data_IF_040071989494
#
_entry.id   IF_040071989494
#
_cell.length_a   1.000
_cell.length_b   1.000
_cell.length_c   1.000
_cell.angle_alpha   90.00
_cell.angle_beta   90.00
_cell.angle_gamma   90.00
#
_symmetry.space_group_name_H-M   'P 1'
#
loop_
_entity.id
_entity.type
_entity.pdbx_description
1 polymer ?
#
# COMPACT_ATOMS: atom_id res chain seq x y z
N UNK A 1 -14.07 -23.06 -4.21
CA UNK A 1 -13.70 -23.05 -5.67
C UNK A 1 -12.77 -22.09 -5.91
N UNK A 2 -11.86 -22.06 -6.22
CA UNK A 2 -10.43 -20.93 -6.79
C UNK A 2 -10.21 -20.95 -8.21
N UNK A 3 -10.49 -20.48 -8.90
CA UNK A 3 -10.69 -19.71 -10.40
C UNK A 3 -8.88 -20.08 -10.74
N UNK A 4 -8.67 -20.59 -11.47
CA UNK A 4 -7.23 -20.81 -12.12
C UNK A 4 -6.34 -19.28 -12.52
N UNK A 5 -5.21 -19.08 -12.46
CA UNK A 5 -4.37 -18.10 -12.45
C UNK A 5 -3.75 -17.66 -13.39
N UNK A 6 -3.27 -18.94 -14.12
CA UNK A 6 -1.99 -19.28 -14.64
C UNK A 6 -0.89 -19.82 -14.12
N UNK A 7 0.25 -19.36 -14.56
CA UNK A 7 1.57 -19.87 -14.27
C UNK A 7 2.31 -19.18 -14.32
N UNK A 8 3.32 -19.04 -13.30
CA UNK A 8 5.12 -18.47 -13.44
C UNK A 8 4.29 -16.56 -12.98
N UNK A 9 4.84 -15.74 -12.66
CA UNK A 9 4.98 -14.47 -12.21
C UNK A 9 3.27 -13.55 -12.55
N UNK A 10 3.07 -14.02 -13.56
CA UNK A 10 1.53 -13.55 -14.43
C UNK A 10 0.50 -14.26 -13.40
N UNK A 11 0.21 -15.26 -12.75
CA UNK A 11 -0.52 -16.15 -12.17
C UNK A 11 -0.52 -15.68 -10.76
N UNK A 12 0.64 -15.25 -10.01
CA UNK A 12 1.40 -14.88 -8.70
C UNK A 12 0.59 -13.71 -8.72
N UNK A 13 0.87 -12.43 -10.00
CA UNK A 13 0.11 -11.21 -9.64
C UNK A 13 -1.45 -11.25 -9.81
N UNK A 14 -2.22 -12.63 -10.21
CA UNK A 14 -3.36 -11.98 -10.01
C UNK A 14 -3.76 -12.89 -9.05
N UNK A 15 -3.25 -13.53 -8.08
CA UNK A 15 -3.50 -13.99 -7.08
C UNK A 15 -3.14 -12.73 -6.17
N UNK A 16 -2.39 -12.21 -5.85
CA UNK A 16 -2.21 -11.00 -5.48
C UNK A 16 -3.62 -10.47 -5.44
N UNK A 17 -3.94 -9.65 -6.64
CA UNK A 17 -5.16 -8.90 -7.05
C UNK A 17 -6.37 -9.49 -6.58
N UNK A 18 -6.61 -10.50 -6.25
CA UNK A 18 -7.58 -11.27 -5.70
C UNK A 18 -7.84 -11.11 -5.08
N UNK A 19 -6.76 -11.90 -3.87
CA UNK A 19 -6.46 -11.02 -2.25
C UNK A 19 -6.67 -9.94 -1.50
N UNK A 20 -6.48 -9.03 -2.49
CA UNK A 20 -6.53 -7.38 -1.98
C UNK A 20 -8.41 -7.15 -2.41
N UNK A 21 -9.01 -7.97 -3.60
CA UNK A 21 -10.25 -7.51 -3.56
C UNK A 21 -11.23 -8.70 -2.43
N UNK A 22 -10.39 -8.82 -1.85
CA UNK A 22 -11.30 -9.85 -0.61
C UNK A 22 -11.64 -11.18 -1.27
N UNK A 23 -11.28 -11.52 -2.34
CA UNK A 23 -12.16 -12.90 -3.15
C UNK A 23 -11.49 -14.33 -2.53
N UNK A 24 -10.74 -14.04 -1.67
CA UNK A 24 -9.87 -15.30 -1.01
C UNK A 24 -9.85 -15.17 0.35
N UNK A 25 -9.42 -15.76 1.15
CA UNK A 25 -9.16 -15.56 2.93
C UNK A 25 -7.86 -15.42 3.15
N UNK A 26 -7.62 -13.68 3.55
CA UNK A 26 -6.99 -12.74 4.08
C UNK A 26 -5.04 -14.27 4.07
N UNK A 27 -5.47 -14.95 5.14
CA UNK A 27 -4.38 -16.34 5.37
C UNK A 27 -3.51 -16.79 4.43
N UNK A 28 -3.67 -16.46 3.23
CA UNK A 28 -3.77 -17.22 2.12
C UNK A 28 -1.85 -16.76 1.56
N UNK A 29 -2.04 -15.32 1.77
CA UNK A 29 -1.48 -14.26 1.57
C UNK A 29 -0.64 -13.74 2.63
N UNK A 30 1.16 -13.65 2.60
CA UNK A 30 1.48 -12.20 3.38
C UNK A 30 1.04 -11.17 3.61
N UNK A 31 0.88 -10.40 4.29
CA UNK A 31 -0.09 -9.18 4.28
C UNK A 31 1.38 -8.18 4.45
N UNK A 32 2.87 -8.22 4.66
CA UNK A 32 3.38 -7.51 3.81
C UNK A 32 4.15 -7.56 2.12
N UNK A 33 3.42 -8.69 2.28
CA UNK A 33 3.63 -8.73 0.37
C UNK A 33 2.75 -8.22 -0.34
N UNK A 34 1.44 -8.02 0.36
CA UNK A 34 -0.37 -7.57 0.04
C UNK A 34 0.60 -6.15 -0.12
N UNK A 35 0.92 -5.33 1.29
CA UNK A 35 1.17 -4.00 1.41
C UNK A 35 2.39 -3.32 0.31
N UNK A 36 3.37 -4.37 0.09
CA UNK A 36 4.07 -3.86 -1.07
C UNK A 36 3.71 -3.75 -2.15
N UNK A 37 3.09 -4.76 -2.78
CA UNK A 37 2.25 -4.71 -3.97
C UNK A 37 1.40 -3.32 -3.73
N UNK A 38 0.51 -2.90 -2.80
CA UNK A 38 -0.16 -1.80 -3.01
C UNK A 38 0.73 -0.67 -3.14
N UNK A 39 1.79 -0.86 -2.10
CA UNK A 39 3.14 0.66 -2.59
C UNK A 39 3.22 0.80 -4.44
N UNK A 40 3.75 -0.69 -3.86
CA UNK A 40 4.07 -1.04 -6.11
C UNK A 40 2.92 0.07 -6.98
N UNK A 41 1.92 -0.51 -6.93
CA UNK A 41 0.65 0.03 -7.47
C UNK A 41 0.18 1.43 -7.74
N UNK A 42 0.95 2.46 -5.57
CA UNK A 42 0.33 3.62 -5.48
C UNK A 42 1.73 4.44 -6.53
N UNK A 43 2.86 4.03 -6.52
CA UNK A 43 3.55 4.40 -7.10
C UNK A 43 3.87 4.99 -8.66
N UNK A 44 3.14 3.71 -9.18
CA UNK A 44 2.81 3.60 -10.58
C UNK A 44 2.27 4.37 -10.70
N UNK A 45 0.82 4.18 -10.30
CA UNK A 45 -0.67 5.54 -10.58
C UNK A 45 0.11 7.06 -10.51
N UNK A 46 0.62 6.99 -9.30
CA UNK A 46 1.34 8.74 -9.36
C UNK A 46 2.02 8.67 -10.34
N UNK A 47 3.26 8.31 -10.68
CA UNK A 47 3.69 8.21 -11.99
C UNK A 47 3.31 8.75 -13.34
N UNK A 48 2.63 7.59 -13.31
CA UNK A 48 1.44 8.15 -14.30
C UNK A 48 0.57 9.53 -13.98
N UNK A 49 0.39 9.88 -12.98
CA UNK A 49 -0.32 10.74 -13.42
C UNK A 49 0.42 12.26 -13.24
N UNK A 50 1.91 12.17 -13.14
CA UNK A 50 2.98 13.32 -13.61
C UNK A 50 3.34 13.09 -15.00
N UNK A 51 2.72 12.31 -16.15
CA UNK A 51 3.26 12.01 -17.09
C UNK A 51 1.97 12.44 -17.83
N UNK A 52 0.99 12.59 -17.39
CA UNK A 52 -0.49 13.16 -17.98
C UNK A 52 -0.68 15.01 -17.72
N UNK A 53 -0.06 15.41 -16.56
CA UNK A 53 -0.43 16.21 -16.10
C UNK A 53 1.24 16.73 -15.90
N UNK A 54 1.46 17.13 -17.54
CA UNK A 54 2.95 17.62 -17.39
C UNK A 54 3.57 19.04 -16.23
N UNK A 55 3.89 18.45 -15.55
CA UNK A 55 3.97 20.11 -14.13
C UNK A 55 4.98 21.14 -15.01
N UNK A 56 4.30 22.17 -14.92
CA UNK A 56 5.08 23.36 -15.56
C UNK A 56 6.23 23.83 -14.81
N UNK A 57 6.29 23.80 -13.30
CA UNK A 57 7.35 23.64 -12.77
C UNK A 57 7.40 22.51 -11.35
N UNK A 58 8.79 22.27 -11.31
CA UNK A 58 8.77 21.31 -10.15
C UNK A 58 8.21 21.57 -8.69
N UNK A 59 8.26 22.52 -8.79
CA UNK A 59 7.15 22.83 -7.09
C UNK A 59 5.35 22.81 -7.31
N UNK A 60 4.85 22.56 -8.59
CA UNK A 60 3.91 21.87 -8.48
C UNK A 60 3.40 20.83 -8.73
N UNK A 61 4.38 19.86 -8.45
CA UNK A 61 4.01 18.42 -8.12
C UNK A 61 3.02 17.80 -7.23
N UNK A 62 1.93 17.79 -7.18
CA UNK A 62 0.81 17.05 -6.58
C UNK A 62 1.40 16.23 -5.66
N UNK A 63 1.33 15.93 -4.38
CA UNK A 63 2.10 15.04 -3.59
C UNK A 63 1.02 13.48 -3.81
N UNK A 64 1.64 11.93 -3.74
CA UNK A 64 1.04 10.74 -3.90
C UNK A 64 -0.66 10.77 -2.98
N UNK A 65 -1.31 10.57 -3.24
CA UNK A 65 -2.94 10.56 -2.95
C UNK A 65 -2.44 8.86 -1.79
N UNK A 66 -1.99 8.07 -1.70
CA UNK A 66 -1.50 7.63 -0.68
C UNK A 66 -1.52 7.87 0.51
N UNK A 67 -0.33 9.11 0.53
CA UNK A 67 -0.01 9.59 1.40
C UNK A 67 -1.03 10.39 1.92
N UNK A 68 -2.28 11.02 1.36
CA UNK A 68 -3.43 11.73 1.54
C UNK A 68 -4.39 11.02 2.85
N UNK A 69 -4.17 9.35 1.83
CA UNK A 69 -5.52 8.60 2.61
C UNK A 69 -5.34 7.93 3.68
N UNK A 70 -3.51 7.73 4.18
CA UNK A 70 -2.78 7.50 5.48
C UNK A 70 -2.55 8.08 5.99
N UNK A 71 -2.75 7.95 7.71
CA UNK A 71 -1.85 8.98 8.67
C UNK A 71 -0.78 8.00 8.66
N UNK A 72 0.47 9.13 8.04
CA UNK A 72 1.66 8.51 7.68
C UNK A 72 2.74 9.33 8.85
N UNK A 73 1.95 10.14 9.27
CA UNK A 73 2.51 11.38 9.90
C UNK A 73 3.60 12.08 9.12
N UNK A 74 4.79 13.00 9.91
CA UNK A 74 5.66 13.71 9.19
C UNK A 74 6.56 12.69 8.56
N UNK A 75 7.01 11.29 8.93
CA UNK A 75 8.07 10.60 8.97
C UNK A 75 8.29 10.44 7.16
N UNK A 76 6.81 9.85 6.37
CA UNK A 76 7.12 9.96 5.23
C UNK A 76 6.30 11.21 4.33
N UNK A 77 6.90 11.89 4.15
CA UNK A 77 6.52 13.55 3.12
C UNK A 77 6.57 13.04 1.48
N UNK A 78 7.40 12.31 1.03
CA UNK A 78 7.87 11.78 -0.18
C UNK A 78 7.49 10.33 -0.38
N UNK A 79 7.14 9.97 -2.18
CA UNK A 79 7.16 8.74 -2.34
C UNK A 79 8.28 8.18 -1.94
N UNK A 80 7.90 6.31 -1.48
CA UNK A 80 9.34 5.46 -1.25
C UNK A 80 9.17 4.26 -2.10
N UNK A 81 10.15 3.37 -2.06
CA UNK A 81 9.40 2.22 -2.82
C UNK A 81 10.20 1.23 -1.66
N UNK A 82 10.44 1.38 -0.38
CA UNK A 82 10.87 0.08 0.70
C UNK A 82 9.56 0.44 1.66
N UNK A 83 9.03 -1.03 1.48
CA UNK A 83 7.79 -1.23 2.21
C UNK A 83 7.78 -1.23 3.81
N UNK A 84 9.22 -1.51 3.95
CA UNK A 84 9.41 -1.38 5.39
C UNK A 84 9.29 -0.01 6.45
N UNK A 85 10.16 1.14 5.20
CA UNK A 85 9.69 2.69 5.87
C UNK A 85 8.62 2.86 5.82
N UNK A 86 7.29 2.29 4.65
CA UNK A 86 6.08 3.12 4.50
C UNK A 86 5.05 2.20 5.86
N UNK A 87 5.65 0.74 6.32
CA UNK A 87 4.79 0.33 7.54
C UNK A 87 5.66 0.88 9.14
N UNK A 88 7.01 1.44 8.67
CA UNK A 88 6.96 1.77 10.28
C UNK A 88 6.42 3.36 10.49
N UNK A 89 6.46 4.15 9.01
CA UNK A 89 5.75 5.51 9.48
C UNK A 89 4.20 5.32 9.62
N UNK A 90 3.32 3.73 9.34
CA UNK A 90 2.31 3.89 9.88
C UNK A 90 1.81 3.05 10.54
N UNK A 91 2.93 2.44 11.32
CA UNK A 91 3.01 1.68 12.52
C UNK A 91 2.98 2.96 13.94
N UNK A 92 3.50 4.05 13.50
CA UNK A 92 3.10 5.29 14.77
C UNK A 92 2.02 5.56 15.19
N UNK A 93 1.31 5.46 13.89
CA UNK A 93 -0.31 6.01 14.27
C UNK A 93 -1.23 5.21 13.86
N UNK A 94 -0.88 4.09 13.84
CA UNK A 94 -2.12 3.24 13.90
C UNK A 94 -2.07 2.78 15.57
N UNK A 95 -3.28 2.61 15.73
CA UNK A 95 -3.69 2.17 17.30
C UNK A 95 -2.91 0.72 17.52
N UNK A 96 -2.25 0.56 18.49
CA UNK A 96 -2.07 -0.89 18.83
C UNK A 96 -0.81 -1.28 18.62
N UNK A 97 0.00 -0.31 17.47
CA UNK A 97 1.34 -1.28 16.87
C UNK A 97 2.37 -0.37 17.20
N UNK A 98 2.43 0.44 18.00
CA UNK A 98 3.12 1.08 18.61
C UNK A 98 3.48 0.05 20.41
N UNK A 99 4.27 -0.65 20.52
CA UNK A 99 4.69 -1.04 21.51
C UNK A 99 5.89 -0.70 22.69
N UNK A 100 5.62 -0.78 23.49
CA UNK A 100 6.65 -0.47 24.30
C UNK A 100 8.50 -0.76 24.33
N UNK A 101 9.06 0.40 23.72
CA UNK A 101 10.35 0.81 23.75
C UNK A 101 10.70 1.05 22.25
N UNK A 102 9.79 1.87 21.33
CA UNK A 102 9.97 1.86 19.83
C UNK A 102 10.26 0.96 19.06
N UNK A 103 9.49 -0.21 19.63
CA UNK A 103 9.26 -1.20 18.79
C UNK A 103 7.99 -1.27 18.06
N UNK A 104 8.02 -1.06 16.85
CA UNK A 104 6.67 -1.07 15.67
C UNK A 104 6.20 -2.79 15.18
N UNK A 105 5.04 -2.32 15.40
CA UNK A 105 4.35 -3.59 15.07
C UNK A 105 4.06 -3.98 13.48
N UNK A 106 4.59 -4.13 12.52
CA UNK A 106 4.68 -3.69 10.80
C UNK A 106 3.90 -4.79 10.45
N UNK A 107 3.64 -5.94 11.04
CA UNK A 107 2.22 -6.99 10.79
C UNK A 107 0.82 -6.35 10.80
N UNK A 108 0.74 -5.85 11.83
CA UNK A 108 -0.72 -4.83 12.29
C UNK A 108 -0.13 -3.82 11.35
N UNK A 109 0.80 -2.75 11.16
CA UNK A 109 0.54 -1.94 9.80
C UNK A 109 0.56 -2.60 8.76
N UNK A 110 0.78 -3.40 8.20
CA UNK A 110 0.04 -4.08 7.03
C UNK A 110 -0.81 -4.52 6.81
N UNK A 111 -1.54 -5.35 8.13
CA UNK A 111 -3.25 -5.55 7.95
C UNK A 111 -3.66 -4.46 7.86
N UNK A 112 -3.79 -2.92 8.55
CA UNK A 112 -4.37 -2.03 8.13
C UNK A 112 -4.36 -1.58 7.26
N UNK A 113 -3.27 -1.12 6.45
CA UNK A 113 -3.33 -0.08 5.14
C UNK A 113 -3.89 -1.40 4.10
N UNK A 114 -4.30 -2.65 4.26
CA UNK A 114 -4.82 -3.81 3.18
C UNK A 114 -6.02 -3.90 3.68
N UNK A 115 -6.24 -3.43 4.73
CA UNK A 115 -7.93 -3.45 5.14
C UNK A 115 -8.66 -1.81 4.59
N UNK A 116 -7.96 -0.94 5.06
CA UNK A 116 -8.17 0.38 4.07
C UNK A 116 -8.30 0.46 2.71
N UNK A 117 -7.51 -0.29 2.49
CA UNK A 117 -7.82 -0.52 0.99
C UNK A 117 -9.13 -1.23 0.28
N UNK A 118 -9.33 -2.67 1.28
CA UNK A 118 -10.33 -2.92 1.38
C UNK A 118 -11.93 -2.43 1.22
N UNK A 119 -11.54 -1.21 1.91
CA UNK A 119 -12.58 -0.41 2.19
C UNK A 119 -12.86 0.71 1.61
N UNK A 120 -12.41 0.61 0.81
CA UNK A 120 -12.15 2.03 -0.52
C UNK A 120 -12.13 3.24 -0.27
N UNK A 121 -10.88 3.06 1.26
CA UNK A 121 -10.34 4.44 1.55
C UNK A 121 -9.58 5.54 0.77
N UNK A 122 -9.33 4.56 -0.44
CA UNK A 122 -8.22 5.33 -1.40
C UNK A 122 -8.69 5.82 -2.49
N UNK A 123 -10.17 5.50 -2.51
CA UNK A 123 -11.20 6.02 -4.03
C UNK A 123 -11.49 5.05 -5.01
N UNK A 124 -11.89 5.73 -5.84
CA UNK A 124 -12.00 4.93 -7.23
C UNK A 124 -10.47 4.58 -7.72
N UNK A 125 -10.20 3.29 -8.62
CA UNK A 125 -8.81 3.64 -9.75
C UNK A 125 -9.68 4.14 -10.86
#
# INVERSE_FOLDING_TARGET
>A
MVPFLGRGARGSERGLKLALAAGIRTELFDSHMLADYLLYRFNLRYAYALTQQKPTAPENVPPPRYLRSVPLGRLLITTTNEITELLTALAHRVPGALAKGDAVDLDLAANFIVQRWRDGKFGPE
#
